data_IF_466564926126
#
_entry.id   IF_466564926126
#
_cell.length_a   1.000
_cell.length_b   1.000
_cell.length_c   1.000
_cell.angle_alpha   90.00
_cell.angle_beta   90.00
_cell.angle_gamma   90.00
#
_symmetry.space_group_name_H-M   'P 1'
#
loop_
_entity.id
_entity.type
_entity.pdbx_description
1 polymer ?
#
# COMPACT_ATOMS: atom_id res chain seq x y z
N UNK A 1 16.76 -6.64 -12.87
CA UNK A 1 15.42 -5.67 -14.21
C UNK A 1 14.46 -6.69 -14.68
N UNK A 2 13.53 -6.75 -14.35
CA UNK A 2 12.37 -7.35 -14.93
C UNK A 2 11.53 -7.20 -16.27
N UNK A 3 11.63 -8.57 -17.13
CA UNK A 3 11.24 -8.35 -18.49
C UNK A 3 9.55 -8.71 -18.07
N UNK A 4 8.59 -7.95 -18.37
CA UNK A 4 7.06 -8.15 -18.38
C UNK A 4 6.91 -7.75 -19.94
N UNK A 5 6.51 -9.61 -20.61
CA UNK A 5 5.82 -9.81 -21.54
C UNK A 5 4.32 -10.37 -21.93
N UNK A 6 3.50 -9.61 -22.64
CA UNK A 6 1.81 -9.96 -22.99
C UNK A 6 1.55 -9.82 -24.40
N UNK A 7 0.89 -10.68 -24.57
CA UNK A 7 -0.41 -10.95 -25.69
C UNK A 7 -0.83 -9.75 -25.72
N UNK A 8 -1.21 -8.49 -26.76
CA UNK A 8 -1.54 -7.63 -26.97
C UNK A 8 -2.86 -7.64 -28.35
N UNK A 9 -3.87 -7.61 -28.16
CA UNK A 9 -4.59 -7.16 -29.66
C UNK A 9 -3.58 -5.69 -30.24
N UNK A 10 -3.82 -6.04 -31.27
CA UNK A 10 -3.45 -4.70 -32.16
C UNK A 10 -4.35 -3.93 -32.18
N UNK A 11 -5.41 -3.62 -32.02
CA UNK A 11 -6.00 -2.55 -31.99
C UNK A 11 -5.70 -2.07 -30.81
N UNK A 12 -5.59 -2.20 -29.03
CA UNK A 12 -4.80 -2.13 -27.90
C UNK A 12 -3.41 -1.34 -28.02
N UNK A 13 -2.29 -2.07 -28.68
CA UNK A 13 -0.96 -1.79 -29.18
C UNK A 13 -1.43 -0.19 -29.90
N UNK A 14 -2.00 0.25 -30.70
CA UNK A 14 -2.47 1.13 -31.82
C UNK A 14 -2.31 2.52 -30.54
N UNK A 15 -3.70 2.25 -29.53
CA UNK A 15 -4.24 3.27 -28.57
C UNK A 15 -3.45 3.84 -27.92
N UNK A 16 -2.12 2.65 -27.41
CA UNK A 16 -1.23 2.69 -25.99
C UNK A 16 -0.28 3.61 -27.15
N UNK A 17 0.22 2.98 -28.08
CA UNK A 17 1.46 4.01 -28.87
C UNK A 17 1.01 5.04 -29.58
N UNK A 18 -0.47 5.63 -29.67
CA UNK A 18 -0.73 6.83 -29.60
C UNK A 18 -0.96 7.33 -28.50
N UNK A 19 -1.61 7.10 -27.32
CA UNK A 19 -1.14 8.05 -26.25
C UNK A 19 0.42 8.29 -25.44
N UNK A 20 1.28 7.20 -25.77
CA UNK A 20 2.81 7.57 -25.81
C UNK A 20 2.83 8.67 -26.53
N UNK A 21 2.92 8.68 -27.80
CA UNK A 21 3.22 9.42 -28.72
C UNK A 21 2.55 11.14 -28.32
N UNK A 22 1.38 11.02 -27.75
CA UNK A 22 0.82 12.59 -27.28
C UNK A 22 1.66 13.04 -26.18
N UNK A 23 2.25 11.93 -25.56
CA UNK A 23 3.45 12.77 -24.38
C UNK A 23 4.73 12.44 -24.45
N UNK A 24 4.74 12.61 -25.90
CA UNK A 24 6.62 12.69 -25.93
C UNK A 24 7.59 11.34 -25.56
N UNK A 25 6.87 9.89 -24.94
CA UNK A 25 7.23 9.24 -24.41
C UNK A 25 7.10 7.53 -25.33
N UNK A 26 8.10 6.97 -25.09
CA UNK A 26 7.91 5.68 -25.95
C UNK A 26 6.59 4.81 -25.11
N UNK A 27 6.10 3.94 -25.67
CA UNK A 27 4.92 2.60 -25.07
C UNK A 27 5.19 1.84 -23.93
N UNK A 28 6.42 1.53 -23.84
CA UNK A 28 7.01 0.96 -23.01
C UNK A 28 7.40 1.94 -21.61
N UNK A 29 7.67 2.65 -21.67
CA UNK A 29 7.72 4.41 -20.50
C UNK A 29 6.34 4.47 -20.00
N UNK A 30 5.28 4.44 -21.05
CA UNK A 30 4.17 5.04 -20.58
C UNK A 30 3.04 3.73 -20.28
N UNK A 31 3.75 2.28 -20.62
CA UNK A 31 2.88 1.32 -19.59
C UNK A 31 3.79 0.82 -18.21
N UNK A 32 5.08 1.49 -18.09
CA UNK A 32 5.63 1.70 -17.03
C UNK A 32 4.99 2.80 -15.90
N UNK A 33 4.88 3.90 -16.70
CA UNK A 33 4.04 4.87 -15.53
C UNK A 33 2.57 4.48 -15.14
N UNK A 34 1.58 3.93 -15.78
CA UNK A 34 0.82 3.50 -15.42
C UNK A 34 0.69 2.18 -14.57
N UNK A 35 1.29 1.47 -14.54
CA UNK A 35 1.44 0.28 -13.87
C UNK A 35 2.37 1.03 -12.45
N UNK A 36 3.24 1.69 -12.44
CA UNK A 36 3.81 2.45 -11.08
C UNK A 36 2.50 3.07 -9.93
N UNK A 37 1.77 4.29 -10.86
CA UNK A 37 0.89 4.70 -10.80
C UNK A 37 -0.47 4.09 -10.01
N UNK A 38 -0.91 2.85 -10.64
CA UNK A 38 -1.56 1.83 -10.26
C UNK A 38 -1.44 1.12 -8.65
N UNK A 39 0.11 0.65 -8.89
CA UNK A 39 1.01 -0.14 -7.84
C UNK A 39 1.06 1.09 -6.64
N UNK A 40 1.48 2.32 -6.57
CA UNK A 40 1.78 3.42 -5.67
C UNK A 40 0.06 3.97 -5.23
N UNK A 41 -0.65 3.48 -6.07
CA UNK A 41 -2.45 3.92 -5.57
C UNK A 41 -3.05 2.88 -4.31
N UNK A 42 -2.69 1.69 -4.89
CA UNK A 42 -2.74 0.70 -3.89
C UNK A 42 -1.74 0.72 -2.52
N UNK A 43 -0.68 0.97 -2.87
CA UNK A 43 0.15 1.31 -1.40
C UNK A 43 -0.04 2.46 -1.20
N UNK A 44 -0.41 3.31 -1.39
CA UNK A 44 -0.99 4.38 -0.76
C UNK A 44 -2.21 3.97 0.02
N UNK A 45 -2.96 2.97 0.14
CA UNK A 45 -3.56 2.05 0.92
C UNK A 45 -3.16 1.51 2.17
N UNK A 46 -1.71 1.38 1.89
CA UNK A 46 -0.71 1.09 2.86
C UNK A 46 -0.21 2.03 3.40
N UNK A 47 -0.23 2.18 4.92
CA UNK A 47 0.55 3.27 5.63
C UNK A 47 1.79 3.52 5.65
N UNK A 48 2.19 4.04 6.27
CA UNK A 48 3.69 4.11 6.09
C UNK A 48 4.79 2.95 7.14
N UNK A 49 3.60 2.86 7.78
CA UNK A 49 3.92 1.71 8.66
C UNK A 49 3.92 -0.13 7.85
N UNK A 50 3.58 -0.14 6.48
CA UNK A 50 3.45 -1.32 5.88
C UNK A 50 2.35 -1.82 6.27
N UNK A 51 0.81 -0.98 6.94
CA UNK A 51 -0.42 -1.53 7.09
C UNK A 51 -1.27 -1.34 6.63
N UNK A 52 -2.24 -1.85 5.99
CA UNK A 52 -3.24 -1.24 5.73
C UNK A 52 -4.43 0.22 6.16
N UNK A 53 -4.84 0.90 5.49
CA UNK A 53 -5.80 1.40 6.71
C UNK A 53 -6.80 1.14 7.82
N UNK A 54 -6.94 -0.10 6.84
CA UNK A 54 -8.46 -0.75 7.62
C UNK A 54 -7.65 -2.32 8.90
N UNK A 55 -6.02 -2.29 8.33
CA UNK A 55 -5.72 -2.75 9.74
C UNK A 55 -5.33 -1.85 10.65
N UNK A 56 -5.10 -0.60 10.28
CA UNK A 56 -4.46 0.57 11.57
C UNK A 56 -5.87 0.77 12.12
N UNK A 57 -7.24 0.86 11.47
CA UNK A 57 -8.49 0.80 12.38
C UNK A 57 -8.98 -0.11 13.15
N UNK A 58 -8.54 -1.06 12.71
CA UNK A 58 -8.90 -2.31 13.52
C UNK A 58 -7.96 -2.69 14.71
N UNK A 59 -6.35 -1.77 14.82
CA UNK A 59 -5.37 -1.85 15.70
C UNK A 59 -6.01 -0.69 16.86
N UNK A 60 -6.31 0.58 16.41
CA UNK A 60 -7.10 1.50 16.77
C UNK A 60 -8.18 1.08 17.44
N UNK A 61 -9.34 0.65 16.74
CA UNK A 61 -10.54 -0.22 17.66
C UNK A 61 -10.17 -1.50 18.71
N UNK A 62 -8.94 -2.29 18.58
CA UNK A 62 -8.64 -3.07 19.25
C UNK A 62 -8.08 -2.39 20.51
N UNK A 63 -6.95 -1.40 20.53
CA UNK A 63 -6.48 -0.91 21.67
C UNK A 63 -7.61 -0.33 22.76
N UNK A 64 -9.14 0.16 22.09
CA UNK A 64 -10.40 1.15 22.71
C UNK A 64 -11.20 -0.04 23.35
N UNK A 65 -10.56 -1.25 23.35
CA UNK A 65 -11.23 -2.58 23.72
C UNK A 65 -10.00 -3.25 24.54
N UNK A 66 -9.23 -2.74 24.84
CA UNK A 66 -8.09 -3.43 25.54
C UNK A 66 -8.25 -3.07 26.88
N UNK A 67 -8.50 -3.72 28.08
CA UNK A 67 -8.89 -3.69 29.54
C UNK A 67 -7.22 -2.92 30.10
N UNK A 68 -5.92 -3.17 29.53
CA UNK A 68 -4.68 -2.81 29.69
C UNK A 68 -4.37 -1.52 29.04
N UNK A 69 -5.58 -0.29 28.51
CA UNK A 69 -4.90 0.77 27.99
C UNK A 69 -4.60 1.94 28.91
N UNK A 70 -3.56 1.96 29.73
CA UNK A 70 -3.03 3.09 30.51
C UNK A 70 -1.76 3.70 30.46
N UNK A 71 -1.40 4.77 30.61
CA UNK A 71 0.09 5.41 30.53
C UNK A 71 0.92 4.67 32.03
N UNK A 72 1.30 3.54 31.10
CA UNK A 72 2.43 2.92 32.15
C UNK A 72 3.80 3.84 32.00
N UNK A 73 4.18 4.29 33.04
CA UNK A 73 5.45 5.26 33.44
C UNK A 73 6.35 4.20 33.50
N UNK A 74 6.25 3.11 33.80
CA UNK A 74 7.61 2.18 33.77
C UNK A 74 7.28 1.12 33.75
N UNK A 75 8.39 -0.03 33.06
CA UNK A 75 8.02 -1.59 32.94
C UNK A 75 7.68 -2.37 33.64
N UNK A 76 7.67 -1.98 35.24
CA UNK A 76 7.53 -2.63 36.35
C UNK A 76 5.76 -2.69 36.23
N UNK A 77 5.48 -1.14 36.02
CA UNK A 77 3.95 -1.14 35.87
C UNK A 77 2.80 -1.60 34.75
N UNK A 78 3.82 -1.58 33.85
CA UNK A 78 3.05 -2.97 32.62
C UNK A 78 3.23 -4.36 32.89
N UNK A 79 4.48 -4.66 33.08
CA UNK A 79 3.99 -6.21 33.78
C UNK A 79 3.55 -6.52 34.76
N UNK A 80 3.40 -5.63 35.51
CA UNK A 80 1.99 -5.99 36.73
C UNK A 80 0.70 -6.14 35.99
N UNK A 81 0.27 -5.19 35.19
CA UNK A 81 -1.19 -5.75 34.75
C UNK A 81 -1.06 -6.60 33.31
N UNK A 82 0.08 -6.97 33.14
CA UNK A 82 -0.26 -8.32 32.45
C UNK A 82 -0.54 -9.89 32.96
N UNK A 83 0.36 -9.58 34.12
CA UNK A 83 0.31 -10.47 34.96
C UNK A 83 -0.93 -10.73 35.97
N UNK A 84 -2.20 -10.14 35.85
CA UNK A 84 -3.43 -9.83 36.55
C UNK A 84 -4.73 -11.19 35.65
N UNK A 85 -4.67 -11.47 34.48
CA UNK A 85 -4.83 -12.46 33.54
C UNK A 85 -4.50 -13.73 33.87
#
# INVERSE_FOLDING_TARGET
>A
MTTISFKAEDKLKQALNALAKKQGINTSAYIKLILTKEINSKLAEITENGLTVAEELSILVSDSMDEVSGPFKTVASLMRALKKK
#
